data_IF_186657965369
#
_entry.id   IF_186657965369
#
_cell.length_a   1.000
_cell.length_b   1.000
_cell.length_c   1.000
_cell.angle_alpha   90.00
_cell.angle_beta   90.00
_cell.angle_gamma   90.00
#
_symmetry.space_group_name_H-M   'P 1'
#
loop_
_entity.id
_entity.type
_entity.pdbx_description
1 polymer ?
#
# COMPACT_ATOMS: atom_id res chain seq x y z
N UNK A 1 -18.99 15.76 -12.43
CA UNK A 1 -18.03 15.12 -12.32
C UNK A 1 -18.62 13.20 -12.72
N UNK A 2 -18.35 13.07 -13.30
CA UNK A 2 -17.80 11.38 -13.17
C UNK A 2 -16.64 10.81 -11.94
N UNK A 3 -17.47 9.44 -11.50
CA UNK A 3 -17.35 8.85 -10.28
C UNK A 3 -17.54 7.78 -10.14
N UNK A 4 -17.04 6.50 -9.76
CA UNK A 4 -17.36 5.29 -9.21
C UNK A 4 -17.65 5.29 -7.99
N UNK A 5 -18.89 4.61 -8.12
CA UNK A 5 -19.62 5.16 -6.26
C UNK A 5 -19.68 3.64 -5.74
N UNK A 6 -19.87 3.28 -4.45
CA UNK A 6 -20.12 2.34 -3.72
C UNK A 6 -21.09 2.51 -3.17
N UNK A 7 -21.90 1.87 -3.42
CA UNK A 7 -23.42 2.18 -2.63
C UNK A 7 -24.33 1.19 -1.06
N UNK A 8 -23.19 0.22 -1.63
CA UNK A 8 -23.69 -0.88 -0.86
C UNK A 8 -22.41 -2.30 -0.37
N UNK A 9 -22.13 -2.31 0.53
CA UNK A 9 -20.82 -3.61 0.91
C UNK A 9 -21.37 -4.60 1.06
N UNK A 10 -20.62 -5.94 0.19
CA UNK A 10 -21.20 -7.14 -0.40
C UNK A 10 -20.38 -7.87 -0.90
N UNK A 11 -20.37 -9.13 -1.08
CA UNK A 11 -19.27 -10.02 -1.00
C UNK A 11 -19.48 -9.86 -2.97
N UNK A 12 -17.67 -9.93 -3.41
CA UNK A 12 -17.45 -10.36 -5.30
C UNK A 12 -17.84 -11.24 -5.64
N UNK A 13 -18.23 -12.47 -4.56
CA UNK A 13 -18.59 -13.57 -5.42
C UNK A 13 -19.88 -13.95 -5.55
N UNK A 14 -20.99 -12.68 -5.25
CA UNK A 14 -22.26 -12.27 -5.30
C UNK A 14 -22.42 -11.05 -6.41
N UNK A 15 -21.60 -10.10 -5.76
CA UNK A 15 -22.01 -8.94 -6.62
C UNK A 15 -20.46 -8.57 -7.63
N UNK A 16 -20.08 -9.05 -8.34
CA UNK A 16 -18.98 -8.64 -8.82
C UNK A 16 -18.50 -7.24 -9.99
N UNK A 17 -19.53 -6.50 -9.52
CA UNK A 17 -19.94 -5.40 -10.52
C UNK A 17 -20.08 -4.74 -8.94
N UNK A 18 -20.05 -4.13 -8.14
CA UNK A 18 -20.27 -3.38 -6.61
C UNK A 18 -20.15 -1.79 -7.23
N UNK A 19 -19.35 -1.43 -8.15
CA UNK A 19 -19.04 0.10 -8.16
C UNK A 19 -19.91 0.60 -9.55
N UNK A 20 -20.68 1.56 -9.51
CA UNK A 20 -21.39 2.22 -10.02
C UNK A 20 -20.96 3.27 -10.65
N UNK A 21 -20.81 3.89 -12.30
CA UNK A 21 -20.08 4.83 -12.70
C UNK A 21 -21.45 5.72 -12.70
N UNK A 22 -21.53 7.16 -12.54
CA UNK A 22 -22.21 8.07 -12.14
C UNK A 22 -21.99 9.55 -12.30
N UNK A 23 -22.61 10.46 -12.61
CA UNK A 23 -22.62 11.77 -12.61
C UNK A 23 -23.02 12.42 -11.41
N UNK A 24 -21.46 13.14 -10.53
CA UNK A 24 -22.01 13.49 -9.19
C UNK A 24 -21.26 14.92 -9.21
N UNK A 25 -22.15 15.80 -8.35
CA UNK A 25 -21.27 17.30 -8.08
C UNK A 25 -20.24 17.35 -7.96
N UNK A 26 -19.37 18.67 -8.82
CA UNK A 26 -18.20 18.67 -8.85
C UNK A 26 -17.91 19.12 -7.05
N UNK A 27 -16.52 18.49 -6.16
CA UNK A 27 -16.78 19.33 -4.70
C UNK A 27 -15.95 20.05 -5.05
N UNK A 28 -16.16 20.96 -4.06
CA UNK A 28 -15.37 22.67 -3.31
C UNK A 28 -14.80 21.72 -2.59
N UNK A 29 -13.43 22.68 -2.50
CA UNK A 29 -12.46 22.74 -1.29
C UNK A 29 -13.18 23.20 -0.15
N UNK A 30 -12.37 23.03 1.00
CA UNK A 30 -12.84 23.90 2.07
C UNK A 30 -11.48 24.32 2.18
N UNK A 31 -11.81 25.54 3.44
CA UNK A 31 -10.48 26.68 3.55
C UNK A 31 -9.20 26.29 3.33
N UNK A 32 -8.75 24.95 4.04
CA UNK A 32 -7.44 24.40 4.37
C UNK A 32 -7.15 23.27 3.11
N UNK A 33 -8.44 22.94 2.20
CA UNK A 33 -8.06 22.02 1.14
C UNK A 33 -7.64 22.16 -0.34
N UNK A 34 -7.50 21.66 -1.00
CA UNK A 34 -7.03 21.66 -2.40
C UNK A 34 -7.96 20.75 -2.88
N UNK A 35 -8.22 21.24 -4.36
CA UNK A 35 -9.23 20.39 -5.27
C UNK A 35 -7.95 20.20 -6.20
N UNK A 36 -8.10 18.32 -6.43
CA UNK A 36 -7.52 17.91 -7.24
C UNK A 36 -8.07 17.54 -8.88
N UNK A 37 -7.60 17.43 -9.58
CA UNK A 37 -8.17 17.04 -11.13
C UNK A 37 -6.84 15.71 -10.88
N UNK A 38 -7.93 14.66 -10.97
CA UNK A 38 -7.25 13.14 -10.44
C UNK A 38 -6.50 12.60 -12.03
N UNK A 39 -5.31 12.37 -12.24
CA UNK A 39 -4.99 11.66 -13.48
C UNK A 39 -4.80 10.25 -13.41
N UNK A 40 -4.42 9.62 -12.02
CA UNK A 40 -4.11 8.13 -12.19
C UNK A 40 -4.77 7.91 -10.37
N UNK A 41 -5.44 6.76 -10.19
CA UNK A 41 -5.44 6.09 -9.36
C UNK A 41 -5.02 4.48 -8.86
N UNK A 42 -4.43 3.98 -7.96
CA UNK A 42 -3.70 2.84 -7.24
C UNK A 42 -4.97 2.20 -7.57
N UNK A 43 -5.43 0.79 -7.60
CA UNK A 43 -5.95 0.01 -6.78
C UNK A 43 -5.57 -0.82 -6.05
N UNK A 44 -6.26 -1.45 -4.87
CA UNK A 44 -5.82 -1.90 -3.71
C UNK A 44 -6.37 -2.88 -3.20
N UNK A 45 -5.75 -3.73 -2.20
CA UNK A 45 -6.52 -4.78 -1.32
C UNK A 45 -7.60 -3.98 -0.33
N UNK A 46 -7.44 -2.90 0.04
CA UNK A 46 -8.22 -2.23 0.86
C UNK A 46 -9.41 -1.60 -0.13
N UNK A 47 -9.34 -1.47 -1.09
CA UNK A 47 -10.75 -1.30 -1.55
C UNK A 47 -11.74 -2.65 -1.62
N UNK A 48 -10.81 -3.70 -1.64
CA UNK A 48 -11.53 -4.90 -1.62
C UNK A 48 -11.82 -4.96 -0.27
N UNK A 49 -11.18 -4.78 0.72
CA UNK A 49 -11.80 -5.02 2.35
C UNK A 49 -13.01 -3.59 2.63
N UNK A 50 -12.55 -2.78 2.07
CA UNK A 50 -14.04 -1.49 2.16
C UNK A 50 -14.93 -2.25 1.62
N UNK A 51 -15.04 -2.69 0.51
CA UNK A 51 -16.24 -3.71 -0.52
C UNK A 51 -16.63 -4.45 0.32
N UNK A 52 -16.08 -5.13 0.42
CA UNK A 52 -16.25 -6.95 1.24
C UNK A 52 -17.10 -6.48 2.69
N UNK A 53 -17.26 -5.20 2.90
CA UNK A 53 -17.40 -4.96 4.05
C UNK A 53 -16.45 -5.55 5.76
N UNK A 54 -15.38 -6.10 5.49
CA UNK A 54 -13.98 -6.14 6.35
C UNK A 54 -13.74 -4.57 7.10
N UNK A 55 -13.80 -3.58 6.21
CA UNK A 55 -13.06 -2.40 6.98
C UNK A 55 -14.54 -1.58 6.20
N UNK A 56 -15.59 -1.49 6.23
CA UNK A 56 -16.58 -1.12 5.29
C UNK A 56 -16.37 0.71 5.97
N UNK A 57 -17.17 1.37 4.79
CA UNK A 57 -17.11 2.82 5.05
C UNK A 57 -17.94 3.26 5.70
N UNK A 58 -18.02 4.14 7.13
CA UNK A 58 -18.91 4.43 8.08
C UNK A 58 -20.38 5.10 7.36
N UNK A 59 -20.10 5.63 6.20
CA UNK A 59 -21.43 6.71 5.01
C UNK A 59 -21.48 5.73 3.65
N UNK A 60 -22.28 5.25 3.33
CA UNK A 60 -22.95 5.48 2.04
C UNK A 60 -23.30 6.40 1.16
N UNK A 61 -23.56 6.22 0.04
CA UNK A 61 -22.94 6.21 -1.46
C UNK A 61 -21.30 6.66 -0.27
N UNK A 62 -20.16 5.97 -1.38
CA UNK A 62 -18.75 7.24 -1.28
C UNK A 62 -17.95 7.10 -2.34
N UNK A 63 -16.93 7.32 -3.01
CA UNK A 63 -16.55 7.41 -3.95
C UNK A 63 -15.07 6.37 -3.59
N UNK A 64 -14.29 5.14 -3.62
CA UNK A 64 -13.27 4.54 -3.23
C UNK A 64 -11.94 5.25 -3.65
N UNK A 65 -10.84 4.84 -3.29
CA UNK A 65 -9.56 4.89 -4.21
C UNK A 65 -8.91 6.12 -3.29
N UNK A 66 -7.49 5.41 -3.02
CA UNK A 66 -6.57 6.29 -2.12
C UNK A 66 -4.90 6.08 -2.62
N UNK A 67 -5.00 5.93 -3.97
CA UNK A 67 -3.32 5.71 -4.21
C UNK A 67 -3.21 7.22 -5.78
N UNK A 68 -3.71 8.68 -5.18
CA UNK A 68 -4.15 9.34 -6.12
C UNK A 68 -2.76 9.90 -6.71
N UNK A 69 -2.57 10.49 -8.26
CA UNK A 69 -2.03 11.32 -8.71
C UNK A 69 -2.91 12.57 -9.15
N UNK A 70 -2.41 13.24 -8.98
CA UNK A 70 -3.22 14.48 -9.74
C UNK A 70 -2.59 15.80 -9.95
N UNK A 71 -3.62 16.67 -10.41
CA UNK A 71 -3.38 18.18 -10.60
C UNK A 71 -3.73 19.10 -9.88
N UNK A 72 -3.42 19.96 -9.48
CA UNK A 72 -3.92 21.05 -8.14
C UNK A 72 -4.71 21.83 -9.23
N UNK A 73 -6.47 21.73 -8.79
CA UNK A 73 -7.81 22.96 -9.62
C UNK A 73 -7.27 24.30 -9.01
N UNK A 74 -7.65 24.13 -7.76
CA UNK A 74 -7.88 25.20 -7.09
C UNK A 74 -7.61 24.76 -5.18
N UNK A 75 -7.86 25.98 -4.86
CA UNK A 75 -7.42 26.13 -3.25
C UNK A 75 -8.34 26.94 -2.56
N UNK A 76 -8.56 26.41 -1.08
CA UNK A 76 -9.74 27.12 -0.31
C UNK A 76 -8.74 28.10 0.29
N UNK A 77 -9.14 29.30 0.89
CA UNK A 77 -8.95 30.51 1.29
C UNK A 77 -7.39 30.48 2.42
N UNK A 78 -7.51 29.21 2.72
CA UNK A 78 -6.28 29.11 3.48
C UNK A 78 -5.73 28.43 3.43
N UNK A 79 -5.53 27.50 2.36
CA UNK A 79 -4.27 26.75 1.63
C UNK A 79 -3.19 27.64 1.06
N UNK A 80 -2.40 27.12 1.28
CA UNK A 80 -1.24 28.01 1.05
C UNK A 80 0.08 27.17 0.47
N UNK A 81 0.36 25.67 0.21
CA UNK A 81 1.38 24.89 -0.25
C UNK A 81 1.63 24.31 -1.36
N UNK A 82 0.74 24.44 -1.80
CA UNK A 82 0.14 24.55 -3.45
C UNK A 82 -0.40 25.55 -3.75
N UNK A 83 -0.38 25.44 -5.64
CA UNK A 83 -0.79 26.37 -6.31
C UNK A 83 -1.49 25.56 -7.83
N UNK A 84 -2.05 25.98 -7.97
CA UNK A 84 -3.20 25.57 -9.16
C UNK A 84 -1.83 25.14 -10.41
N UNK A 85 -2.21 23.71 -11.26
CA UNK A 85 -1.01 23.23 -11.54
C UNK A 85 -0.06 22.31 -11.12
N UNK A 86 0.31 22.15 -10.05
CA UNK A 86 1.20 21.58 -9.27
C UNK A 86 0.28 20.12 -9.34
N UNK A 87 1.62 19.74 -8.94
CA UNK A 87 1.20 17.96 -8.97
C UNK A 87 1.57 16.93 -7.81
N UNK A 88 0.60 16.68 -7.18
CA UNK A 88 0.20 16.10 -6.09
C UNK A 88 0.08 14.50 -5.81
N UNK A 89 0.24 14.11 -5.10
CA UNK A 89 -0.62 12.78 -4.64
C UNK A 89 -0.96 12.55 -3.20
N UNK A 90 -1.74 11.66 -3.07
CA UNK A 90 -2.61 11.39 -1.64
C UNK A 90 -2.68 10.34 -1.35
N UNK A 91 -2.49 9.85 -0.32
CA UNK A 91 -2.50 8.47 0.19
C UNK A 91 -3.52 8.19 0.98
N UNK A 92 -3.72 7.17 1.32
CA UNK A 92 -4.82 6.62 2.50
C UNK A 92 -5.35 7.62 3.47
N UNK A 93 -4.14 8.08 4.27
CA UNK A 93 -4.84 9.16 5.12
C UNK A 93 -4.96 10.39 4.64
N UNK A 94 -6.61 10.50 5.29
CA UNK A 94 -7.36 11.93 4.28
C UNK A 94 -6.91 12.93 5.45
N UNK A 95 -6.85 12.69 6.60
CA UNK A 95 -6.86 13.63 7.76
C UNK A 95 -6.90 13.00 9.08
N UNK A 96 -6.04 13.78 9.85
CA UNK A 96 -5.87 13.19 11.67
C UNK A 96 -5.90 14.00 12.33
N UNK A 97 -4.48 14.04 13.47
CA UNK A 97 -4.72 14.86 14.62
C UNK A 97 -2.76 15.45 14.23
N UNK A 98 -2.08 15.17 13.24
CA UNK A 98 -0.53 15.83 12.58
C UNK A 98 -0.09 15.29 13.60
N UNK A 99 -0.31 14.01 14.86
CA UNK A 99 1.31 13.41 15.82
C UNK A 99 1.80 12.50 15.09
N UNK A 100 3.15 12.40 15.11
CA UNK A 100 3.88 10.91 14.54
C UNK A 100 3.11 9.69 14.67
N UNK A 101 2.07 9.76 15.85
CA UNK A 101 1.42 8.49 15.50
C UNK A 101 0.05 8.81 15.01
N UNK A 102 -0.21 9.84 14.33
CA UNK A 102 -1.51 10.10 13.64
C UNK A 102 -2.13 9.06 12.90
N UNK A 103 -1.52 7.78 12.35
CA UNK A 103 -1.79 6.61 11.41
C UNK A 103 -2.38 5.47 12.06
N UNK A 104 -3.00 5.83 13.55
CA UNK A 104 -3.23 4.92 14.66
C UNK A 104 -4.48 5.84 15.86
N UNK A 105 -4.58 7.26 15.28
CA UNK A 105 -5.11 7.90 15.83
C UNK A 105 -6.45 7.95 15.84
N UNK A 106 -7.56 7.77 16.86
CA UNK A 106 -8.96 7.79 16.71
C UNK A 106 -9.36 9.02 15.65
N UNK A 107 -8.90 10.09 15.56
CA UNK A 107 -8.96 11.05 14.55
C UNK A 107 -8.79 10.83 13.14
N UNK A 108 -7.71 9.62 12.75
CA UNK A 108 -7.83 9.25 11.59
C UNK A 108 -9.04 9.03 10.98
N UNK A 109 -9.38 10.06 9.48
CA UNK A 109 -9.95 9.58 8.53
C UNK A 109 -9.21 9.24 7.42
N UNK A 110 -9.84 8.37 6.67
CA UNK A 110 -9.27 6.79 5.07
C UNK A 110 -9.91 8.22 4.44
N UNK A 111 -9.15 8.25 2.99
CA UNK A 111 -9.29 8.30 1.90
C UNK A 111 -10.17 7.38 0.98
N UNK A 112 -11.12 7.58 0.86
CA UNK A 112 -11.80 6.87 -0.32
C UNK A 112 -12.78 6.13 1.00
N UNK A 113 -12.62 6.03 2.09
CA UNK A 113 -13.51 5.04 2.76
C UNK A 113 -14.50 5.94 3.82
N UNK A 114 -13.62 7.19 4.38
CA UNK A 114 -14.57 8.12 5.29
C UNK A 114 -14.63 9.13 4.62
N UNK A 115 -14.53 9.65 4.00
CA UNK A 115 -14.90 10.74 2.61
C UNK A 115 -14.43 9.74 0.88
N UNK A 116 -14.34 10.62 0.72
CA UNK A 116 -14.68 10.60 -1.42
C UNK A 116 -13.08 10.46 -1.58
N UNK A 117 -12.88 9.43 -2.30
CA UNK A 117 -11.60 9.52 -2.76
C UNK A 117 -11.18 9.31 -4.41
N UNK A 118 -10.24 8.70 -5.07
CA UNK A 118 -9.87 8.97 -5.99
C UNK A 118 -10.19 8.29 -7.16
N UNK A 119 -11.31 7.70 -7.16
CA UNK A 119 -12.15 6.75 -8.32
C UNK A 119 -13.24 8.17 -8.87
N UNK A 120 -12.62 8.67 -9.02
CA UNK A 120 -12.76 10.06 -9.53
C UNK A 120 -12.52 11.13 -10.83
N UNK A 121 -13.22 11.83 -11.27
CA UNK A 121 -12.32 13.10 -11.87
C UNK A 121 -11.82 14.33 -11.09
N UNK A 122 -12.69 14.60 -10.13
CA UNK A 122 -12.22 15.07 -8.89
C UNK A 122 -12.20 14.95 -7.34
N UNK A 123 -11.43 15.40 -6.83
CA UNK A 123 -11.26 15.25 -5.26
C UNK A 123 -10.58 16.72 -4.35
N UNK A 124 -11.41 16.49 -2.98
CA UNK A 124 -10.39 17.54 -2.36
C UNK A 124 -9.49 16.47 -1.19
N UNK A 125 -8.88 17.66 -0.59
CA UNK A 125 -7.61 16.74 0.34
C UNK A 125 -7.12 18.50 1.21
N UNK A 126 -7.22 18.37 2.98
CA UNK A 126 -6.69 18.93 3.55
C UNK A 126 -5.28 19.04 2.75
N UNK A 127 -4.40 20.33 2.22
CA UNK A 127 -3.06 21.02 1.57
C UNK A 127 -1.97 20.07 2.40
N UNK A 128 -1.85 19.66 4.16
CA UNK A 128 -1.18 18.83 4.58
C UNK A 128 -0.50 17.70 4.25
N UNK A 129 -1.86 17.22 3.67
CA UNK A 129 -1.79 15.06 2.84
C UNK A 129 -1.86 15.13 2.34
N UNK A 130 -1.86 16.05 1.51
CA UNK A 130 -0.95 15.92 -0.26
C UNK A 130 0.49 16.21 0.19
N UNK A 131 1.25 15.38 -1.03
CA UNK A 131 2.49 15.60 -1.17
C UNK A 131 2.90 15.87 -2.71
N UNK A 132 3.75 16.35 -2.99
CA UNK A 132 4.39 16.47 -3.97
C UNK A 132 5.11 15.20 -4.87
N UNK A 133 4.70 15.10 -5.66
CA UNK A 133 5.13 14.14 -7.06
C UNK A 133 6.21 14.27 -7.45
N UNK A 134 7.16 13.66 -7.28
CA UNK A 134 8.72 13.36 -8.35
C UNK A 134 8.33 13.68 -9.45
N UNK A 135 9.17 14.25 -10.23
CA UNK A 135 9.05 14.47 -11.69
C UNK A 135 9.44 12.72 -12.67
N UNK A 136 10.40 11.91 -12.03
CA UNK A 136 10.73 11.08 -12.22
C UNK A 136 9.92 10.39 -12.73
N UNK A 137 8.79 10.22 -11.97
CA UNK A 137 7.81 9.19 -12.11
C UNK A 137 6.74 10.05 -12.94
N UNK A 138 5.71 9.13 -14.21
CA UNK A 138 4.83 9.42 -14.75
C UNK A 138 3.59 9.08 -13.43
N UNK A 139 2.23 9.72 -13.77
CA UNK A 139 1.60 9.85 -13.24
C UNK A 139 0.81 8.48 -12.61
N UNK A 140 0.67 7.29 -14.04
CA UNK A 140 0.66 6.21 -13.79
C UNK A 140 1.62 5.21 -12.67
N UNK A 141 3.26 5.30 -12.93
CA UNK A 141 3.82 4.82 -11.96
C UNK A 141 4.11 5.11 -10.95
N UNK A 142 3.62 6.53 -10.51
CA UNK A 142 3.23 7.10 -9.02
C UNK A 142 2.20 7.01 -8.60
N UNK A 143 1.32 6.81 -8.85
CA UNK A 143 0.18 6.23 -8.28
C UNK A 143 0.48 5.12 -6.93
N UNK A 144 1.02 4.29 -7.17
CA UNK A 144 1.22 2.97 -6.49
C UNK A 144 1.93 3.63 -5.43
N UNK A 145 2.86 4.45 -5.35
CA UNK A 145 4.08 4.68 -4.34
C UNK A 145 3.04 5.61 -3.14
N UNK A 146 1.47 6.12 -3.52
CA UNK A 146 1.03 6.42 -2.33
C UNK A 146 0.42 5.54 -1.25
N UNK A 147 0.96 4.20 -1.65
CA UNK A 147 0.12 3.34 -0.30
C UNK A 147 1.36 2.45 -0.54
N UNK A 148 1.77 1.59 -1.45
CA UNK A 148 1.93 -0.09 -1.75
C UNK A 148 3.65 0.59 -1.29
N UNK A 149 4.49 1.68 -2.16
CA UNK A 149 5.55 1.94 -1.75
C UNK A 149 5.42 2.81 -0.69
N UNK A 150 4.88 3.91 -0.03
CA UNK A 150 4.95 4.83 1.73
C UNK A 150 4.97 3.62 2.73
N UNK A 151 3.85 2.78 2.38
CA UNK A 151 3.61 1.52 3.34
C UNK A 151 4.76 0.74 3.63
N UNK A 152 5.42 0.51 2.46
CA UNK A 152 6.58 -0.62 2.28
C UNK A 152 7.87 -0.02 3.04
N UNK A 153 8.33 1.49 2.71
CA UNK A 153 8.88 2.59 3.35
C UNK A 153 9.23 2.40 4.83
N UNK A 154 7.67 2.63 5.36
CA UNK A 154 7.09 2.13 6.81
C UNK A 154 7.27 1.31 7.84
N UNK A 155 7.01 0.00 6.39
CA UNK A 155 7.32 -1.55 7.06
C UNK A 155 9.49 -1.54 7.16
N UNK A 156 9.55 -0.90 6.36
CA UNK A 156 11.21 -0.86 6.41
C UNK A 156 12.03 -0.48 7.52
N UNK A 157 11.72 1.15 7.96
CA UNK A 157 11.83 1.74 9.06
C UNK A 157 11.79 0.84 10.41
N UNK A 158 10.39 0.33 10.68
CA UNK A 158 9.85 -0.40 11.76
C UNK A 158 10.87 -2.27 11.71
N UNK A 159 11.67 -2.38 10.86
CA UNK A 159 12.27 -3.64 11.12
C UNK A 159 13.50 -2.87 11.96
N UNK A 160 14.36 -1.49 11.75
CA UNK A 160 15.28 -1.47 12.44
C UNK A 160 16.66 -2.17 12.02
N UNK A 161 16.67 -2.83 11.11
CA UNK A 161 17.44 -3.23 9.87
C UNK A 161 18.95 -2.10 10.07
N UNK A 162 20.16 -2.66 9.66
CA UNK A 162 21.51 -2.50 9.80
C UNK A 162 21.74 -2.44 8.73
N UNK A 163 22.80 -1.84 8.20
CA UNK A 163 23.45 -2.56 6.56
C UNK A 163 24.37 -3.35 7.04
N UNK A 164 24.50 -4.35 6.38
CA UNK A 164 24.63 -5.59 6.50
C UNK A 164 23.85 -6.80 7.10
N UNK A 165 22.85 -6.45 7.82
CA UNK A 165 22.27 -7.34 8.38
C UNK A 165 20.92 -8.59 7.20
N UNK A 166 20.76 -9.33 7.40
CA UNK A 166 19.78 -9.55 6.35
C UNK A 166 18.49 -9.68 6.32
N UNK A 167 17.87 -9.12 5.46
CA UNK A 167 16.03 -9.42 5.43
C UNK A 167 15.75 -10.30 4.55
N UNK A 168 14.31 -10.60 4.86
CA UNK A 168 13.66 -11.15 4.80
C UNK A 168 12.29 -10.76 3.93
N UNK A 169 11.97 -11.65 2.94
CA UNK A 169 10.32 -10.10 2.75
C UNK A 169 9.37 -12.16 2.49
N UNK A 170 8.11 -11.64 2.51
CA UNK A 170 7.26 -13.00 2.49
C UNK A 170 6.31 -12.17 1.49
N UNK A 171 5.97 -13.05 0.67
CA UNK A 171 4.55 -12.69 -0.49
C UNK A 171 5.62 -11.19 -1.47
N UNK A 172 5.39 -11.44 -2.81
CA UNK A 172 6.43 -10.31 -4.22
C UNK A 172 5.30 -9.97 -4.79
N UNK A 173 4.27 -9.71 -4.36
CA UNK A 173 3.21 -8.23 -4.91
C UNK A 173 3.69 -7.02 -4.30
N UNK A 174 2.28 -5.63 -4.52
CA UNK A 174 2.56 -4.19 -4.71
C UNK A 174 3.56 -3.90 -3.98
N UNK A 175 3.58 -4.49 -2.29
CA UNK A 175 4.29 -3.81 -2.00
C UNK A 175 5.70 -4.58 -2.11
N UNK A 176 6.36 -5.65 -2.00
CA UNK A 176 6.81 -6.63 -1.83
C UNK A 176 8.16 -6.40 -2.79
N UNK A 177 7.92 -5.99 -4.07
CA UNK A 177 8.84 -5.33 -4.95
C UNK A 177 9.26 -3.57 -4.85
N UNK A 178 8.68 -3.19 -4.22
CA UNK A 178 9.15 -2.10 -4.11
C UNK A 178 10.03 -1.98 -3.09
N UNK A 179 10.09 -2.83 -1.81
CA UNK A 179 10.50 -2.85 -0.36
C UNK A 179 11.74 -3.17 -0.68
N UNK A 180 12.19 -4.57 -1.96
CA UNK A 180 13.18 -4.98 -2.73
C UNK A 180 14.14 -4.07 -2.76
N UNK A 181 13.70 -3.07 -3.62
CA UNK A 181 14.44 -2.09 -4.81
C UNK A 181 14.97 -1.29 -3.40
N UNK A 182 13.91 -0.69 -2.19
CA UNK A 182 14.32 0.37 -1.47
C UNK A 182 15.45 -0.28 -0.64
N UNK A 183 15.61 -1.41 -0.08
CA UNK A 183 16.35 -2.05 0.67
C UNK A 183 17.54 -2.44 0.02
N UNK A 184 17.42 -2.56 -0.99
CA UNK A 184 18.81 -2.44 -1.73
C UNK A 184 19.67 -1.51 -1.94
N UNK A 185 19.21 -0.39 -2.54
CA UNK A 185 19.52 1.54 -2.22
C UNK A 185 19.88 1.72 -0.76
N UNK A 186 19.20 1.42 0.20
CA UNK A 186 19.38 1.77 1.49
C UNK A 186 20.08 1.11 2.08
N UNK A 187 20.11 -0.24 1.75
CA UNK A 187 21.15 -1.29 2.66
C UNK A 187 21.95 -1.88 1.66
N UNK A 188 23.10 -1.66 1.05
CA UNK A 188 23.63 -2.05 0.00
C UNK A 188 24.74 -3.82 -0.03
N UNK A 189 24.65 -3.75 1.01
CA UNK A 189 25.83 -4.56 2.05
C UNK A 189 24.64 -5.80 2.38
N UNK A 190 23.36 -5.51 3.00
CA UNK A 190 22.21 -6.40 3.45
C UNK A 190 21.57 -7.47 2.26
N UNK A 191 22.20 -8.56 2.80
CA UNK A 191 21.15 -9.58 1.84
C UNK A 191 19.59 -9.63 1.82
N UNK A 192 18.98 -9.69 0.98
CA UNK A 192 17.93 -9.68 0.82
C UNK A 192 16.96 -11.32 0.00
N UNK A 193 16.00 -11.78 0.90
CA UNK A 193 16.00 -13.43 0.50
C UNK A 193 14.21 -13.28 0.52
N UNK A 194 13.80 -13.82 -0.52
CA UNK A 194 12.27 -13.52 -0.80
C UNK A 194 11.30 -15.02 -0.68
N UNK A 195 10.29 -14.67 -0.14
CA UNK A 195 9.71 -16.16 0.16
C UNK A 195 8.32 -16.01 -0.68
N UNK A 196 8.27 -16.98 -1.53
CA UNK A 196 6.46 -16.49 -2.95
C UNK A 196 6.46 -17.83 -3.55
N UNK A 197 4.80 -18.37 -3.11
CA UNK A 197 4.24 -19.17 -3.37
C UNK A 197 4.77 -19.39 -5.33
N UNK A 198 4.46 -18.75 -5.85
CA UNK A 198 4.53 -18.70 -7.11
C UNK A 198 6.15 -18.53 -7.93
N UNK A 199 6.64 -19.53 -8.48
CA UNK A 199 7.57 -19.32 -9.43
C UNK A 199 7.86 -18.16 -9.89
N UNK A 200 7.19 -17.76 -10.72
CA UNK A 200 6.75 -16.23 -11.62
C UNK A 200 7.18 -15.21 -10.79
N UNK A 201 6.43 -15.28 -9.50
CA UNK A 201 7.52 -14.33 -8.54
C UNK A 201 8.58 -14.26 -8.07
N UNK A 202 8.75 -15.70 -7.55
CA UNK A 202 10.20 -15.70 -7.16
C UNK A 202 11.68 -15.27 -8.31
N UNK A 203 11.23 -15.68 -9.62
CA UNK A 203 12.14 -15.10 -10.23
C UNK A 203 11.96 -13.50 -10.42
N UNK A 204 10.65 -12.77 -11.05
CA UNK A 204 10.72 -11.63 -10.28
C UNK A 204 11.67 -11.17 -9.03
N UNK A 205 11.53 -11.68 -8.41
CA UNK A 205 12.30 -11.11 -7.01
C UNK A 205 13.45 -11.30 -7.53
N UNK A 206 14.30 -12.21 -7.91
CA UNK A 206 16.11 -12.33 -8.52
C UNK A 206 16.35 -11.36 -9.42
N UNK A 207 15.07 -11.08 -10.22
CA UNK A 207 15.33 -10.12 -11.22
C UNK A 207 15.49 -9.02 -10.86
N UNK A 208 14.85 -8.65 -10.18
CA UNK A 208 15.21 -7.63 -9.31
C UNK A 208 16.36 -7.09 -8.40
N UNK A 209 16.76 -8.45 -8.23
CA UNK A 209 18.33 -8.34 -7.26
C UNK A 209 18.04 -9.07 -6.12
N UNK A 210 17.16 -9.57 -5.29
CA UNK A 210 17.18 -10.44 -4.65
C UNK A 210 18.32 -11.76 -4.68
N UNK A 211 19.20 -11.55 -3.55
CA UNK A 211 19.97 -12.69 -3.25
C UNK A 211 20.01 -14.57 -3.25
N UNK A 212 18.54 -14.24 -3.13
CA UNK A 212 17.83 -15.77 -2.92
C UNK A 212 16.45 -15.67 -2.96
N UNK A 213 15.67 -17.03 -3.56
CA UNK A 213 13.82 -16.92 -3.78
C UNK A 213 13.78 -18.19 -3.21
N UNK A 214 13.02 -18.42 -2.84
CA UNK A 214 12.27 -20.13 -2.45
C UNK A 214 10.51 -19.91 -1.92
N UNK A 215 10.10 -21.02 -1.87
CA UNK A 215 8.50 -21.35 -1.28
C UNK A 215 8.92 -21.19 0.22
N UNK A 216 7.58 -20.56 0.54
CA UNK A 216 7.30 -20.36 2.33
C UNK A 216 8.19 -21.35 2.77
N UNK A 217 8.47 -22.33 2.42
CA UNK A 217 8.52 -23.88 3.38
C UNK A 217 9.99 -24.64 2.93
N UNK A 218 10.64 -23.30 2.16
CA UNK A 218 12.31 -23.61 1.70
C UNK A 218 13.01 -22.96 2.83
N UNK A 219 14.21 -23.47 3.20
CA UNK A 219 15.11 -22.64 3.95
C UNK A 219 15.86 -22.01 3.09
N UNK A 220 16.38 -20.61 3.96
CA UNK A 220 17.37 -19.30 3.43
C UNK A 220 18.42 -20.30 3.86
N UNK A 221 19.60 -19.24 3.06
CA UNK A 221 21.07 -19.58 3.21
C UNK A 221 21.66 -19.53 4.45
N UNK A 222 20.97 -18.38 5.31
CA UNK A 222 21.10 -18.02 6.60
C UNK A 222 19.80 -17.40 7.63
N UNK A 223 19.94 -17.74 8.22
CA UNK A 223 18.66 -16.62 9.62
C UNK A 223 19.04 -15.49 9.35
N UNK A 224 17.41 -14.65 9.28
CA UNK A 224 17.12 -13.18 9.12
C UNK A 224 17.12 -12.69 10.28
N UNK A 225 17.55 -11.30 10.15
CA UNK A 225 17.51 -10.55 11.40
C UNK A 225 16.15 -9.63 11.65
N UNK A 226 15.67 -9.05 10.20
CA UNK A 226 14.73 -8.86 10.18
C UNK A 226 13.66 -9.69 8.91
N UNK A 227 12.00 -9.80 8.73
CA UNK A 227 11.19 -10.06 7.39
C UNK A 227 10.47 -9.32 7.68
N UNK A 228 10.06 -8.75 6.45
CA UNK A 228 8.70 -7.65 6.28
C UNK A 228 7.57 -9.04 5.72
N UNK A 229 6.44 -9.29 5.75
CA UNK A 229 5.11 -10.14 5.66
C UNK A 229 4.23 -9.47 5.08
N UNK A 230 3.97 -9.34 3.94
CA UNK A 230 2.86 -8.50 3.03
C UNK A 230 1.75 -9.88 2.54
N UNK A 231 1.91 -11.03 3.12
CA UNK A 231 0.52 -12.21 2.50
C UNK A 231 -0.02 -11.81 3.40
N UNK A 232 -1.51 -12.63 3.24
CA UNK A 232 -2.85 -12.54 4.04
C UNK A 232 -3.06 -13.73 5.10
N UNK A 233 -2.13 -14.53 4.62
CA UNK A 233 -2.07 -16.08 5.21
C UNK A 233 -0.90 -16.23 6.60
N UNK A 234 -1.53 -17.02 7.11
CA UNK A 234 -0.94 -17.06 8.81
C UNK A 234 0.61 -18.02 8.79
N UNK A 235 0.66 -19.28 7.66
CA UNK A 235 1.36 -19.74 7.31
C UNK A 235 2.96 -19.49 7.12
N UNK A 236 2.83 -18.14 6.30
CA UNK A 236 4.33 -17.01 6.11
C UNK A 236 4.74 -16.50 7.48
N UNK A 237 3.85 -16.32 8.50
CA UNK A 237 3.78 -15.27 9.69
C UNK A 237 5.33 -16.40 10.46
N UNK A 238 4.28 -17.81 10.91
CA UNK A 238 4.84 -18.86 11.44
C UNK A 238 6.32 -19.28 11.01
N UNK A 239 6.34 -19.42 9.66
CA UNK A 239 7.42 -19.64 9.12
C UNK A 239 8.53 -18.89 9.12
N UNK A 240 8.14 -17.14 8.94
CA UNK A 240 9.13 -16.34 9.57
C UNK A 240 9.71 -16.78 10.47
N UNK A 241 8.38 -16.56 12.09
CA UNK A 241 9.03 -16.38 13.51
C UNK A 241 10.60 -17.95 13.46
N UNK A 242 9.98 -18.80 12.98
CA UNK A 242 11.25 -19.99 13.05
C UNK A 242 12.92 -19.14 12.57
N UNK A 243 12.20 -18.64 11.55
CA UNK A 243 13.62 -18.43 10.44
C UNK A 243 14.57 -16.70 11.12
N UNK A 244 13.80 -16.04 11.96
CA UNK A 244 14.54 -15.27 12.63
C UNK A 244 15.62 -15.38 13.97
N UNK A 245 16.72 -14.92 13.55
CA UNK A 245 17.45 -14.66 15.21
C UNK A 245 17.08 -14.16 15.79
N UNK A 246 17.85 -14.63 17.05
CA UNK A 246 17.78 -13.82 18.29
C UNK A 246 17.86 -12.58 18.06
N UNK A 247 16.70 -11.48 18.99
CA UNK A 247 16.45 -10.40 19.39
C UNK A 247 15.64 -9.88 17.75
N UNK A 248 15.65 -10.93 16.64
CA UNK A 248 14.92 -10.87 15.22
C UNK A 248 13.45 -9.70 15.53
N UNK A 249 13.38 -8.97 13.98
CA UNK A 249 12.00 -8.52 14.58
C UNK A 249 11.21 -9.10 12.93
N UNK A 250 10.11 -9.73 12.86
CA UNK A 250 9.21 -9.36 11.81
C UNK A 250 7.91 -8.56 11.92
N UNK A 251 7.82 -7.78 10.49
CA UNK A 251 6.91 -6.67 10.20
C UNK A 251 5.98 -7.20 9.39
N UNK A 252 4.56 -7.23 9.74
CA UNK A 252 3.11 -7.30 8.99
C UNK A 252 2.87 -6.28 8.52
N UNK A 253 3.25 -6.07 7.12
CA UNK A 253 2.71 -5.03 5.96
C UNK A 253 1.18 -6.03 5.48
N UNK A 254 0.30 -6.66 6.25
CA UNK A 254 -1.00 -6.86 5.51
C UNK A 254 -2.33 -6.24 6.45
N UNK A 255 -3.14 -5.74 5.88
CA UNK A 255 -4.10 -5.12 6.32
C UNK A 255 -4.93 -6.17 7.43
N UNK A 256 -5.06 -7.09 6.80
CA UNK A 256 -5.45 -8.34 7.14
C UNK A 256 -4.75 -9.50 7.16
N UNK A 257 -5.30 -10.63 8.02
CA UNK A 257 -5.27 -12.05 7.74
C UNK A 257 -6.21 -12.76 7.35
N UNK A 258 -6.22 -14.19 6.89
CA UNK A 258 -7.83 -14.39 6.34
C UNK A 258 -7.59 -15.62 7.27
N UNK A 259 -8.53 -16.24 7.17
CA UNK A 259 -9.38 -17.66 8.34
C UNK A 259 -8.35 -18.96 7.24
N UNK A 260 -8.34 -19.14 6.23
CA UNK A 260 -7.82 -20.10 5.43
C UNK A 260 -7.25 -20.98 6.03
N UNK A 261 -6.24 -20.43 6.81
CA UNK A 261 -4.76 -21.66 7.46
C UNK A 261 -4.77 -21.33 9.07
N UNK A 262 -5.93 -20.48 9.45
CA UNK A 262 -5.71 -20.07 10.82
C UNK A 262 -5.22 -21.03 12.20
N UNK A 263 -5.86 -22.25 11.79
CA UNK A 263 -5.55 -23.63 12.34
C UNK A 263 -4.07 -24.01 12.55
N UNK A 264 -3.07 -23.32 11.75
CA UNK A 264 -2.20 -23.99 12.09
C UNK A 264 -1.26 -22.59 12.97
N UNK A 265 -1.68 -21.30 13.32
CA UNK A 265 -1.76 -20.88 14.84
C UNK A 265 -1.73 -22.02 16.04
N UNK A 266 -2.15 -22.84 15.89
CA UNK A 266 -1.98 -23.94 17.37
C UNK A 266 -0.97 -25.02 16.99
N UNK A 267 -0.01 -24.31 15.95
CA UNK A 267 1.37 -25.59 15.70
C UNK A 267 2.43 -24.01 16.37
N UNK A 268 2.22 -22.98 16.89
CA UNK A 268 2.90 -22.06 17.65
C UNK A 268 3.85 -22.76 18.74
N UNK A 269 4.69 -22.85 18.50
CA UNK A 269 6.02 -23.13 19.87
C UNK A 269 6.37 -21.85 20.18
N UNK A 270 6.76 -22.33 21.84
CA UNK A 270 7.57 -20.93 22.05
C UNK A 270 9.06 -20.58 21.61
N UNK A 271 9.67 -21.86 22.11
CA UNK A 271 11.18 -22.44 21.79
C UNK A 271 11.51 -21.33 20.39
N UNK A 272 10.90 -22.10 19.61
CA UNK A 272 10.90 -21.84 17.76
C UNK A 272 10.76 -20.44 17.50
N UNK A 273 9.58 -20.13 17.81
CA UNK A 273 8.82 -18.78 17.30
C UNK A 273 8.95 -17.72 18.27
N UNK A 274 9.26 -17.76 19.31
CA UNK A 274 8.90 -16.35 20.79
C UNK A 274 9.90 -16.19 21.28
N UNK A 275 10.74 -17.70 21.57
CA UNK A 275 12.15 -17.51 22.64
C UNK A 275 13.48 -16.01 21.82
N UNK A 276 13.94 -16.25 22.88
CA UNK A 276 14.65 -14.84 22.56
C UNK A 276 14.89 -13.90 22.28
N UNK A 277 14.09 -13.20 22.92
CA UNK A 277 13.28 -11.72 22.16
C UNK A 277 13.34 -11.37 21.29
N UNK A 278 12.25 -12.68 20.40
CA UNK A 278 12.14 -12.06 19.08
C UNK A 278 10.69 -11.07 18.62
N UNK A 279 10.43 -10.43 18.41
CA UNK A 279 9.33 -9.47 18.23
C UNK A 279 8.53 -9.62 17.18
N UNK A 280 6.98 -9.35 16.98
CA UNK A 280 6.10 -9.09 16.16
C UNK A 280 5.65 -8.06 15.90
N UNK A 281 5.67 -7.15 14.75
CA UNK A 281 5.35 -5.59 14.50
C UNK A 281 4.34 -5.72 13.82
N UNK A 282 3.46 -4.65 13.86
CA UNK A 282 2.26 -4.87 12.73
C UNK A 282 2.54 -3.55 11.85
N UNK A 283 2.23 -3.19 11.16
CA UNK A 283 1.99 -1.58 10.07
C UNK A 283 0.78 -1.18 10.00
N UNK A 284 0.20 -0.41 10.52
CA UNK A 284 -1.01 0.12 10.63
C UNK A 284 -0.45 1.63 9.42
N UNK A 285 -1.26 1.29 8.49
CA UNK A 285 -1.55 2.30 7.54
C UNK A 285 0.50 3.40 7.67
N UNK A 286 0.32 4.33 7.13
CA UNK A 286 1.44 6.07 6.77
C UNK A 286 0.97 6.80 7.66
N UNK A 287 1.98 7.78 7.98
CA UNK A 287 1.46 9.03 7.97
C UNK A 287 1.50 9.93 7.48
N UNK A 288 1.39 11.12 7.35
CA UNK A 288 1.56 12.11 5.60
C UNK A 288 3.06 12.27 6.19
N UNK A 289 3.87 12.51 7.52
CA UNK A 289 5.30 12.43 7.29
C UNK A 289 6.17 11.33 6.46
N UNK A 290 5.55 9.91 6.88
CA UNK A 290 5.86 9.05 5.99
C UNK A 290 6.04 9.65 4.37
N UNK A 291 5.18 9.51 3.93
CA UNK A 291 4.87 9.60 2.58
C UNK A 291 5.62 11.13 2.18
N UNK A 292 5.66 12.21 2.96
CA UNK A 292 6.28 13.45 2.61
C UNK A 292 8.12 12.74 2.47
N UNK A 293 8.85 11.61 3.58
CA UNK A 293 9.99 11.39 3.81
C UNK A 293 10.19 10.73 2.38
N UNK A 294 9.25 9.69 2.53
CA UNK A 294 9.51 8.52 0.98
C UNK A 294 9.33 8.88 -0.40
N UNK A 295 8.56 9.90 -1.00
CA UNK A 295 8.85 10.44 -2.44
C UNK A 295 9.93 10.66 -2.64
N UNK A 296 10.65 11.67 -1.70
CA UNK A 296 11.76 12.47 -2.07
C UNK A 296 13.14 11.14 -2.40
N UNK A 297 12.94 10.08 -1.58
CA UNK A 297 13.89 9.06 -1.36
C UNK A 297 13.46 7.82 -2.60
N UNK A 298 12.03 8.08 -2.92
CA UNK A 298 12.02 7.16 -4.30
C UNK A 298 12.07 7.44 -5.50
N UNK A 299 12.38 9.56 -5.62
CA UNK A 299 13.25 9.48 -6.49
C UNK A 299 14.98 9.26 -6.95
N UNK A 300 14.99 9.08 -5.76
CA UNK A 300 16.81 8.77 -5.35
C UNK A 300 16.82 7.28 -5.84
N UNK A 301 16.16 6.10 -5.71
CA UNK A 301 16.32 4.87 -6.04
C UNK A 301 15.73 4.52 -7.16
N UNK A 302 16.37 3.70 -7.98
CA UNK A 302 16.20 3.56 -9.55
C UNK A 302 14.79 2.62 -9.87
N UNK A 303 13.54 2.76 -8.67
CA UNK A 303 12.37 1.97 -8.48
C UNK A 303 11.67 1.69 -9.91
N UNK A 304 11.55 0.60 -10.31
CA UNK A 304 11.21 0.15 -10.96
C UNK A 304 9.44 -0.29 -10.96
N UNK A 305 8.32 0.39 -11.12
CA UNK A 305 6.85 0.07 -10.50
C UNK A 305 6.60 -0.68 -12.00
N UNK A 306 6.13 -1.48 -11.21
CA UNK A 306 5.24 -2.40 -12.79
C UNK A 306 3.47 -2.06 -12.86
N UNK A 307 3.07 -1.58 -13.51
CA UNK A 307 2.00 -1.10 -13.62
C UNK A 307 1.00 -1.83 -14.70
N UNK A 308 -0.71 -2.14 -14.34
CA UNK A 308 -0.88 -2.35 -15.32
C UNK A 308 -2.54 -1.17 -15.44
N UNK A 309 -2.66 -1.01 -16.43
CA UNK A 309 -3.36 0.22 -16.33
C UNK A 309 -4.81 -0.09 -17.00
N UNK A 310 -5.70 0.67 -16.22
CA UNK A 310 -7.31 0.62 -16.66
C UNK A 310 -8.42 1.82 -17.31
N UNK A 311 -9.34 1.77 -17.61
CA UNK A 311 -9.71 3.39 -18.45
C UNK A 311 -10.56 3.33 -16.62
N UNK A 312 -11.42 4.57 -15.87
CA UNK A 312 -11.94 4.79 -14.81
C UNK A 312 -13.38 3.77 -14.50
N UNK A 313 -13.58 4.03 -15.56
CA UNK A 313 -15.01 3.16 -15.93
C UNK A 313 -14.96 1.51 -16.02
N UNK A 314 -13.76 0.56 -15.99
CA UNK A 314 -12.89 -0.28 -15.78
C UNK A 314 -12.47 -0.63 -14.28
N UNK A 315 -12.69 0.40 -13.15
CA UNK A 315 -12.90 -0.07 -11.79
C UNK A 315 -12.84 -1.69 -10.88
N UNK A 316 -14.54 -2.29 -11.68
CA UNK A 316 -14.67 -3.52 -11.26
C UNK A 316 -13.79 -4.44 -11.99
N UNK A 317 -13.01 -4.22 -13.15
CA UNK A 317 -12.05 -5.04 -14.06
C UNK A 317 -11.18 -5.54 -13.25
N UNK A 318 -11.05 -4.41 -12.56
CA UNK A 318 -9.19 -3.97 -12.26
C UNK A 318 -9.36 -4.57 -10.47
N UNK A 319 -10.61 -4.25 -9.84
CA UNK A 319 -10.56 -5.22 -8.57
C UNK A 319 -10.93 -6.66 -8.35
N UNK A 320 -11.76 -7.16 -9.19
CA UNK A 320 -11.58 -8.60 -10.00
C UNK A 320 -10.44 -9.15 -10.68
N UNK A 321 -9.51 -8.49 -11.10
CA UNK A 321 -7.99 -9.14 -11.64
C UNK A 321 -6.97 -9.04 -10.19
N UNK A 322 -7.32 -8.12 -9.57
CA UNK A 322 -6.37 -7.72 -8.24
C UNK A 322 -7.01 -9.00 -6.93
N UNK A 323 -8.43 -9.13 -7.05
CA UNK A 323 -8.93 -10.22 -6.04
C UNK A 323 -8.19 -11.97 -6.15
N UNK A 324 -8.38 -12.31 -7.59
CA UNK A 324 -8.10 -13.15 -8.27
C UNK A 324 -6.50 -13.55 -8.11
N UNK A 325 -5.70 -12.68 -7.71
CA UNK A 325 -4.57 -12.81 -8.07
C UNK A 325 -3.28 -12.54 -8.94
N UNK A 326 -3.71 -12.31 -10.26
CA UNK A 326 -3.64 -11.96 -11.33
C UNK A 326 -2.57 -10.62 -11.41
N UNK A 327 -1.28 -10.97 -10.46
CA UNK A 327 -0.56 -9.64 -10.04
C UNK A 327 0.56 -9.82 -10.72
N UNK A 328 1.45 -8.23 -11.08
CA UNK A 328 2.60 -8.19 -11.65
C UNK A 328 2.76 -6.56 -11.35
N UNK A 329 3.48 -6.41 -10.02
CA UNK A 329 3.24 -5.06 -9.73
C UNK A 329 1.70 -4.44 -9.31
N UNK A 330 1.35 -3.09 -10.05
CA UNK A 330 0.18 -2.59 -9.67
C UNK A 330 -0.37 -2.70 -10.26
N UNK A 331 -2.12 -2.53 -10.09
CA UNK A 331 -3.58 -2.30 -11.22
C UNK A 331 -2.94 -0.18 -11.11
N UNK A 332 -3.97 0.45 -12.20
CA UNK A 332 -4.16 1.85 -11.77
C UNK A 332 -5.09 2.21 -12.77
N UNK A 333 -6.36 2.87 -12.38
CA UNK A 333 -6.88 3.35 -12.73
C UNK A 333 -6.17 4.75 -13.54
N UNK A 334 -6.77 4.76 -14.72
CA UNK A 334 -6.12 6.27 -15.62
C UNK A 334 -7.50 6.80 -16.08
N UNK A 335 -7.38 8.32 -15.49
CA UNK A 335 -8.78 9.21 -15.53
C UNK A 335 -8.49 10.27 -16.40
N UNK A 336 -9.14 9.95 -17.96
CA UNK A 336 -9.36 11.04 -18.71
C UNK A 336 -10.59 11.74 -18.93
N UNK A 337 -10.53 12.83 -18.72
CA UNK A 337 -11.26 13.92 -18.90
C UNK A 337 -11.61 14.19 -20.45
#
# INVERSE_FOLDING_TARGET
>A
MRAMLLKATGSLDVNPVPLELEEIDDPAPADDEILIRVAACGVCHTELDEIEGRTPPPKLPVVPGHEVVGRVMAAGDKARRFRQGDRVGVGWIHSSDGTDTENISPAFRATGRDVNGGYAELMTVPEVYAAPVPDVFGDVEAAPLMCAGAVGYRSLRLTGLANGETLGLTGFGGSGHLVLQMARHLFPNSPVFVFARSERERRFALELGADWSGDTDESPPEALRAIIDTTPAWKPVLAALERLLPGGRLVINAIRKEDGDRELLASLRYEDHLWLEKEIKTVANVTHRDLAEFLPLAAQVPLHVETETYPLEAANDALNDLRRGHIRGAKVLTISI
#
